data_IF_933003068604
#
_entry.id   IF_933003068604
#
_cell.length_a   1.000
_cell.length_b   1.000
_cell.length_c   1.000
_cell.angle_alpha   90.00
_cell.angle_beta   90.00
_cell.angle_gamma   90.00
#
_symmetry.space_group_name_H-M   'P 1'
#
loop_
_entity.id
_entity.type
_entity.pdbx_description
1 polymer ?
#
# COMPACT_ATOMS: atom_id res chain seq x y z
N UNK A 1 32.31 -21.26 -12.85
CA UNK A 1 33.22 -21.32 -12.22
C UNK A 1 32.34 -20.60 -10.60
N UNK A 2 33.16 -20.33 -9.61
CA UNK A 2 32.31 -19.65 -8.89
C UNK A 2 31.48 -18.18 -9.13
N UNK A 3 30.36 -18.05 -9.39
CA UNK A 3 29.56 -17.06 -9.55
C UNK A 3 29.82 -15.93 -7.95
N UNK A 4 29.75 -16.47 -7.10
CA UNK A 4 29.54 -15.83 -5.53
C UNK A 4 31.57 -15.24 -5.33
N UNK A 5 31.92 -15.71 -5.63
CA UNK A 5 33.59 -15.12 -5.93
C UNK A 5 33.89 -14.25 -6.96
N UNK A 6 33.31 -14.40 -8.23
CA UNK A 6 32.81 -12.87 -8.87
C UNK A 6 32.49 -11.83 -8.83
N UNK A 7 31.40 -12.34 -8.08
CA UNK A 7 30.31 -11.09 -7.05
C UNK A 7 30.95 -10.41 -6.74
N UNK A 8 31.61 -11.02 -5.03
CA UNK A 8 32.48 -10.47 -4.30
C UNK A 8 33.42 -9.67 -4.66
N UNK A 9 33.97 -9.97 -5.78
CA UNK A 9 35.39 -9.62 -6.43
C UNK A 9 34.97 -8.18 -7.04
N UNK A 10 33.90 -8.14 -8.32
CA UNK A 10 33.09 -6.98 -8.63
C UNK A 10 32.91 -5.74 -7.62
N UNK A 11 32.70 -6.24 -6.73
CA UNK A 11 31.96 -5.06 -5.55
C UNK A 11 33.41 -4.43 -4.90
N UNK A 12 34.01 -5.64 -4.52
CA UNK A 12 35.28 -5.24 -3.76
C UNK A 12 36.30 -4.35 -4.66
N UNK A 13 36.09 -4.31 -6.28
CA UNK A 13 37.29 -3.54 -7.03
C UNK A 13 36.12 -2.57 -7.62
N UNK A 14 35.26 -2.45 -7.88
CA UNK A 14 34.69 -1.69 -8.60
C UNK A 14 33.69 -0.55 -7.41
N UNK A 15 33.22 -1.03 -6.26
CA UNK A 15 32.72 -0.43 -5.23
C UNK A 15 30.91 0.13 -6.25
N UNK A 16 30.37 -0.50 -6.89
CA UNK A 16 29.11 0.15 -7.91
C UNK A 16 28.11 0.39 -7.16
N UNK A 17 27.05 1.54 -7.69
CA UNK A 17 25.86 1.60 -6.97
C UNK A 17 24.90 0.61 -7.25
N UNK A 18 24.91 0.37 -8.73
CA UNK A 18 24.46 -1.07 -8.75
C UNK A 18 24.81 -1.97 -10.22
N UNK A 19 24.23 -3.05 -9.61
CA UNK A 19 24.45 -4.82 -10.66
C UNK A 19 23.81 -4.77 -11.41
N UNK A 20 23.99 -4.91 -12.82
CA UNK A 20 22.75 -5.78 -13.21
C UNK A 20 23.12 -7.40 -13.60
N UNK A 21 22.78 -8.02 -13.36
CA UNK A 21 23.19 -9.59 -13.77
C UNK A 21 21.97 -10.21 -14.91
N UNK A 22 22.88 -10.53 -15.81
CA UNK A 22 21.91 -11.14 -17.65
C UNK A 22 22.52 -12.41 -17.53
N UNK A 23 21.57 -13.33 -16.56
CA UNK A 23 22.30 -14.49 -17.23
C UNK A 23 21.47 -15.17 -18.66
N UNK A 24 22.60 -16.77 -18.74
CA UNK A 24 21.93 -17.27 -19.78
C UNK A 24 20.47 -17.72 -20.31
N UNK A 25 19.58 -17.39 -21.07
CA UNK A 25 18.24 -17.46 -21.13
C UNK A 25 18.19 -19.37 -21.03
N UNK A 26 18.58 -20.10 -20.66
CA UNK A 26 18.81 -21.70 -20.62
C UNK A 26 18.54 -21.92 -19.07
N UNK A 27 19.06 -20.60 -18.17
CA UNK A 27 19.21 -20.78 -16.62
C UNK A 27 17.45 -20.80 -16.14
N UNK A 28 17.64 -21.18 -14.35
CA UNK A 28 16.64 -21.34 -13.93
C UNK A 28 16.82 -20.13 -13.19
N UNK A 29 16.14 -18.83 -12.84
CA UNK A 29 16.02 -17.55 -12.26
C UNK A 29 15.88 -17.92 -11.12
N UNK A 30 15.64 -18.54 -10.57
CA UNK A 30 15.83 -18.99 -9.11
C UNK A 30 17.08 -19.21 -8.42
N UNK A 31 17.61 -20.07 -9.41
CA UNK A 31 19.29 -20.47 -9.33
C UNK A 31 20.06 -18.96 -8.96
N UNK A 32 20.32 -18.14 -9.98
CA UNK A 32 20.68 -16.99 -10.10
C UNK A 32 20.32 -16.46 -8.59
N UNK A 33 19.18 -16.06 -8.22
CA UNK A 33 18.66 -15.71 -7.13
C UNK A 33 19.21 -16.08 -5.89
N UNK A 34 19.09 -17.54 -5.92
CA UNK A 34 19.64 -17.72 -4.82
C UNK A 34 21.54 -17.60 -4.31
N UNK A 35 22.08 -18.06 -5.74
CA UNK A 35 23.20 -17.67 -5.84
C UNK A 35 23.98 -16.44 -5.30
N UNK A 36 22.87 -15.47 -5.72
CA UNK A 36 22.96 -13.85 -4.97
C UNK A 36 22.87 -13.72 -3.22
N UNK A 37 21.77 -14.39 -2.94
CA UNK A 37 21.52 -14.28 -1.86
C UNK A 37 22.31 -15.09 -0.81
N UNK A 38 23.05 -15.73 -1.37
CA UNK A 38 24.30 -16.62 -0.87
C UNK A 38 25.33 -15.81 -0.38
N UNK A 39 25.62 -14.76 -1.11
CA UNK A 39 26.68 -13.81 -0.99
C UNK A 39 26.43 -12.54 -0.32
N UNK A 40 24.92 -12.50 -0.50
CA UNK A 40 24.48 -10.65 -0.17
C UNK A 40 24.98 -11.06 1.18
N UNK A 41 24.72 -11.93 2.20
CA UNK A 41 25.05 -11.47 3.42
C UNK A 41 26.51 -11.10 3.96
N UNK A 42 27.62 -11.26 2.71
CA UNK A 42 28.95 -10.84 3.00
C UNK A 42 29.42 -9.80 2.61
N UNK A 43 28.62 -9.48 2.19
CA UNK A 43 28.75 -8.16 1.23
C UNK A 43 27.86 -7.36 1.25
N UNK A 44 27.71 -5.93 1.24
CA UNK A 44 26.96 -4.64 1.18
C UNK A 44 26.33 -4.94 -0.04
N UNK A 45 25.31 -5.74 -0.23
CA UNK A 45 24.39 -5.73 -1.11
C UNK A 45 23.10 -6.61 -1.30
N UNK A 46 21.86 -5.38 -1.51
CA UNK A 46 20.65 -5.30 -1.91
C UNK A 46 20.01 -6.00 -3.07
N UNK A 47 19.31 -7.16 -2.78
CA UNK A 47 18.78 -7.12 -3.87
C UNK A 47 17.49 -6.96 -4.33
N UNK A 48 16.93 -6.54 -5.27
CA UNK A 48 15.81 -4.96 -5.64
C UNK A 48 15.25 -5.57 -6.79
N UNK A 49 15.48 -6.77 -7.63
CA UNK A 49 14.44 -6.70 -8.86
C UNK A 49 14.72 -7.70 -9.71
N UNK A 50 13.87 -8.62 -9.51
CA UNK A 50 14.23 -10.23 -10.62
C UNK A 50 13.04 -9.94 -11.75
N UNK A 51 13.59 -9.54 -12.79
CA UNK A 51 12.76 -9.29 -14.30
C UNK A 51 13.19 -10.33 -14.79
N UNK A 52 11.99 -11.00 -15.67
CA UNK A 52 11.73 -11.79 -16.83
C UNK A 52 11.45 -11.02 -17.96
N UNK A 53 11.97 -11.01 -19.10
CA UNK A 53 11.92 -10.49 -20.73
C UNK A 53 10.97 -11.57 -21.72
N UNK A 54 9.95 -11.53 -21.59
CA UNK A 54 9.79 -12.68 -22.47
C UNK A 54 9.02 -12.29 -23.92
N UNK A 55 8.77 -12.75 -24.64
CA UNK A 55 7.80 -12.86 -25.91
C UNK A 55 6.76 -12.77 -26.04
N UNK A 56 5.76 -11.87 -25.91
CA UNK A 56 4.30 -12.28 -25.68
C UNK A 56 3.44 -13.16 -27.18
N UNK A 57 4.53 -13.10 -28.51
CA UNK A 57 3.94 -13.73 -29.48
C UNK A 57 4.41 -15.33 -29.09
N UNK A 58 5.19 -15.64 -28.08
CA UNK A 58 5.03 -16.73 -28.45
C UNK A 58 5.58 -17.56 -26.78
N UNK A 59 4.41 -16.71 -25.52
CA UNK A 59 4.47 -17.70 -24.20
C UNK A 59 3.91 -19.03 -23.97
N UNK A 60 3.05 -19.28 -25.17
CA UNK A 60 2.36 -20.29 -25.45
C UNK A 60 3.08 -21.28 -25.94
N UNK A 61 3.99 -21.75 -26.99
CA UNK A 61 4.83 -22.40 -27.70
C UNK A 61 5.94 -22.55 -26.61
N UNK A 62 6.61 -21.38 -25.66
CA UNK A 62 7.67 -21.70 -24.65
C UNK A 62 6.96 -22.28 -23.46
N UNK A 63 5.96 -22.30 -22.71
CA UNK A 63 5.48 -22.63 -21.59
C UNK A 63 5.38 -24.20 -21.74
N UNK A 64 5.03 -24.60 -23.17
CA UNK A 64 4.82 -26.01 -23.56
C UNK A 64 6.18 -26.52 -23.91
N UNK A 65 6.66 -26.10 -24.43
CA UNK A 65 8.08 -26.86 -24.86
C UNK A 65 9.42 -26.55 -23.96
N UNK A 66 9.16 -25.38 -23.47
CA UNK A 66 10.46 -25.22 -22.32
C UNK A 66 10.48 -24.96 -20.60
N UNK A 67 8.87 -25.52 -20.62
CA UNK A 67 8.32 -25.48 -19.21
C UNK A 67 9.50 -25.34 -18.06
N UNK A 68 9.96 -25.86 -17.92
CA UNK A 68 11.21 -26.27 -16.71
C UNK A 68 11.80 -25.25 -16.54
N UNK A 69 12.61 -24.26 -17.60
CA UNK A 69 12.73 -23.21 -17.52
C UNK A 69 12.71 -21.88 -17.36
N UNK A 70 11.52 -22.21 -18.54
CA UNK A 70 10.28 -20.49 -19.16
C UNK A 70 9.41 -20.60 -17.62
N UNK A 71 8.91 -21.83 -17.42
CA UNK A 71 8.22 -21.72 -15.86
C UNK A 71 8.53 -20.99 -14.84
N UNK A 72 9.77 -21.40 -14.75
CA UNK A 72 11.10 -21.21 -13.57
C UNK A 72 11.11 -19.08 -13.78
N UNK A 73 11.38 -18.85 -14.94
CA UNK A 73 11.79 -17.70 -15.08
C UNK A 73 10.56 -16.61 -14.85
N UNK A 74 9.64 -16.78 -15.08
CA UNK A 74 8.16 -16.46 -14.96
C UNK A 74 7.65 -16.31 -13.46
N UNK A 75 7.63 -18.06 -12.93
CA UNK A 75 7.16 -17.70 -11.58
C UNK A 75 8.21 -17.03 -10.46
N UNK A 76 9.30 -16.83 -11.00
CA UNK A 76 10.48 -16.14 -10.02
C UNK A 76 11.04 -14.82 -9.87
N UNK A 77 10.01 -14.24 -11.10
CA UNK A 77 10.37 -12.71 -11.36
C UNK A 77 9.00 -11.96 -10.38
N UNK A 78 9.44 -10.78 -9.89
CA UNK A 78 8.44 -9.58 -9.49
C UNK A 78 8.23 -8.41 -10.25
N UNK A 79 9.04 -9.14 -11.59
CA UNK A 79 9.02 -8.03 -12.78
C UNK A 79 8.95 -8.45 -13.92
N UNK A 80 7.67 -8.87 -15.21
CA UNK A 80 7.93 -9.30 -16.11
C UNK A 80 7.51 -7.90 -17.49
N UNK A 81 8.95 -8.51 -18.23
CA UNK A 81 8.70 -7.23 -19.37
C UNK A 81 8.10 -8.16 -20.73
N UNK A 82 6.78 -7.85 -21.20
CA UNK A 82 6.51 -8.61 -22.47
C UNK A 82 7.14 -7.51 -23.69
N UNK A 83 7.80 -8.40 -24.60
CA UNK A 83 8.32 -8.02 -25.81
C UNK A 83 7.52 -8.50 -26.92
N UNK A 84 8.18 -7.19 -27.95
CA UNK A 84 7.27 -7.66 -29.54
C UNK A 84 5.69 -7.52 -29.44
N UNK A 85 5.15 -6.22 -28.27
CA UNK A 85 4.01 -6.28 -27.93
C UNK A 85 3.74 -5.22 -29.38
N UNK A 86 4.13 -4.31 -30.26
CA UNK A 86 3.88 -3.38 -31.34
C UNK A 86 3.19 -4.16 -32.59
N UNK A 87 2.21 -3.66 -32.66
CA UNK A 87 1.10 -4.00 -33.58
C UNK A 87 0.12 -5.66 -33.44
N UNK A 88 0.64 -6.31 -31.29
CA UNK A 88 0.12 -7.40 -31.45
C UNK A 88 -1.77 -6.57 -31.02
N UNK A 89 -2.45 -8.20 -31.69
CA UNK A 89 -3.97 -8.09 -31.03
C UNK A 89 -4.39 -8.20 -29.87
N UNK A 90 -5.13 -7.09 -29.61
CA UNK A 90 -5.76 -6.93 -28.19
C UNK A 90 -5.82 -8.20 -27.58
N UNK A 91 -6.48 -9.13 -27.96
CA UNK A 91 -7.12 -10.32 -27.53
C UNK A 91 -5.69 -11.23 -27.27
N UNK A 92 -4.86 -10.98 -28.26
CA UNK A 92 -3.89 -12.16 -28.02
C UNK A 92 -2.75 -11.96 -27.02
N UNK A 93 -2.59 -10.34 -26.90
CA UNK A 93 -1.83 -9.91 -25.58
C UNK A 93 -2.62 -9.71 -24.35
N UNK A 94 -4.23 -9.86 -24.23
CA UNK A 94 -4.42 -10.23 -23.23
C UNK A 94 -4.19 -12.06 -22.88
N UNK A 95 -4.17 -12.64 -23.93
CA UNK A 95 -4.01 -14.50 -23.59
C UNK A 95 -2.70 -14.16 -22.98
N UNK A 96 -1.99 -13.91 -23.38
CA UNK A 96 -0.41 -14.06 -23.37
C UNK A 96 -0.09 -13.38 -21.96
N UNK A 97 -0.84 -12.11 -21.43
CA UNK A 97 -1.18 -11.81 -20.13
C UNK A 97 -1.61 -13.03 -18.78
N UNK A 98 -3.12 -13.35 -19.25
CA UNK A 98 -3.44 -14.32 -18.73
C UNK A 98 -2.58 -15.50 -18.11
N UNK A 99 -2.50 -15.98 -18.93
CA UNK A 99 -1.32 -17.04 -19.32
C UNK A 99 0.16 -16.94 -17.96
N UNK A 100 0.40 -16.06 -18.34
CA UNK A 100 1.62 -15.36 -17.32
C UNK A 100 0.84 -15.45 -15.79
N UNK A 101 0.11 -14.81 -15.99
CA UNK A 101 -1.19 -14.52 -14.16
C UNK A 101 -1.25 -15.63 -13.57
N UNK A 102 -1.71 -16.80 -14.92
CA UNK A 102 -2.01 -17.95 -14.20
C UNK A 102 -0.58 -18.49 -13.48
N UNK A 103 0.43 -17.86 -14.01
CA UNK A 103 1.88 -18.95 -13.01
C UNK A 103 2.09 -18.00 -12.46
N UNK A 104 2.04 -16.54 -12.14
CA UNK A 104 2.40 -15.70 -11.02
C UNK A 104 1.62 -14.46 -10.73
N UNK A 105 0.93 -14.55 -10.28
CA UNK A 105 -0.51 -13.37 -10.39
C UNK A 105 0.23 -12.59 -9.43
N UNK A 106 1.52 -12.51 -8.90
CA UNK A 106 2.31 -11.27 -7.78
C UNK A 106 2.94 -10.12 -9.02
N UNK A 107 3.46 -10.78 -9.96
CA UNK A 107 4.32 -10.17 -11.05
C UNK A 107 3.63 -8.78 -11.87
N UNK A 108 4.44 -8.23 -11.22
CA UNK A 108 3.77 -6.84 -12.41
C UNK A 108 3.98 -6.55 -13.95
N UNK A 109 3.39 -6.53 -14.53
CA UNK A 109 3.62 -6.96 -16.12
C UNK A 109 3.50 -6.00 -17.05
N UNK A 110 4.56 -5.56 -17.75
CA UNK A 110 4.68 -4.34 -18.20
C UNK A 110 4.15 -4.89 -19.96
N UNK A 111 3.11 -4.30 -20.56
CA UNK A 111 2.37 -4.59 -21.32
C UNK A 111 2.56 -3.52 -22.87
N UNK A 112 2.77 -2.21 -22.40
CA UNK A 112 2.76 -1.26 -23.44
C UNK A 112 4.43 -1.35 -24.25
N UNK A 113 4.46 -1.35 -25.57
CA UNK A 113 5.39 -1.53 -26.34
C UNK A 113 6.49 -0.43 -25.75
N UNK A 114 7.75 -0.90 -25.35
CA UNK A 114 9.00 -0.40 -25.01
C UNK A 114 9.66 1.07 -25.56
N UNK A 115 9.29 1.39 -26.82
CA UNK A 115 9.44 2.60 -27.29
C UNK A 115 8.28 3.80 -27.22
N UNK A 116 7.53 3.36 -26.48
CA UNK A 116 6.16 4.05 -25.84
C UNK A 116 6.82 4.50 -24.93
N UNK A 117 7.73 3.94 -23.86
CA UNK A 117 7.91 4.10 -21.90
C UNK A 117 9.43 4.80 -22.28
N UNK A 118 9.34 5.32 -21.27
CA UNK A 118 11.09 5.90 -20.98
C UNK A 118 11.86 4.93 -20.02
N UNK A 119 12.76 5.07 -19.97
CA UNK A 119 14.02 3.93 -19.19
C UNK A 119 13.28 4.33 -17.51
N UNK A 120 13.24 5.37 -17.42
CA UNK A 120 12.73 5.90 -15.79
C UNK A 120 11.27 5.28 -15.48
N UNK A 121 10.49 5.07 -16.87
CA UNK A 121 9.21 4.15 -16.20
C UNK A 121 9.48 2.76 -16.11
N UNK A 122 9.71 2.33 -16.83
CA UNK A 122 10.87 0.59 -16.87
C UNK A 122 11.58 0.28 -15.44
N UNK A 123 12.19 1.62 -14.58
CA UNK A 123 13.09 1.16 -13.91
C UNK A 123 12.35 1.28 -12.72
N UNK A 124 10.95 2.18 -12.57
CA UNK A 124 10.38 2.35 -11.41
C UNK A 124 9.57 1.18 -11.34
N UNK A 125 8.73 0.67 -12.35
CA UNK A 125 8.37 -0.64 -12.03
C UNK A 125 9.39 -1.88 -11.47
N UNK A 126 10.61 -1.97 -12.28
CA UNK A 126 11.15 -2.56 -11.57
C UNK A 126 11.95 -2.80 -10.05
N UNK A 127 11.71 -1.08 -9.30
CA UNK A 127 11.81 -1.35 -8.08
C UNK A 127 10.83 -0.92 -7.50
N UNK A 128 9.74 -1.51 -7.74
CA UNK A 128 8.22 -1.77 -7.34
C UNK A 128 8.42 -0.61 -6.22
N UNK A 129 7.73 0.39 -6.86
CA UNK A 129 6.88 1.51 -6.48
C UNK A 129 5.64 0.98 -5.75
N UNK A 130 4.87 1.89 -5.26
CA UNK A 130 3.79 1.33 -4.35
C UNK A 130 2.60 1.33 -6.02
N UNK A 131 1.89 0.10 -5.84
CA UNK A 131 0.64 -0.02 -6.44
C UNK A 131 -0.39 1.45 -6.30
N UNK A 132 -1.43 1.10 -7.64
CA UNK A 132 -1.65 2.76 -7.49
C UNK A 132 -3.17 2.42 -6.28
N UNK A 133 -3.45 1.09 -6.04
CA UNK A 133 -4.42 1.01 -4.87
C UNK A 133 -3.69 1.57 -3.23
N UNK A 134 -2.42 1.25 -2.75
CA UNK A 134 -1.43 1.79 -1.99
C UNK A 134 -1.61 3.44 -1.93
N UNK A 135 -1.02 3.84 -3.17
CA UNK A 135 -1.03 5.06 -3.26
C UNK A 135 -2.72 5.89 -3.15
N UNK A 136 -3.52 5.27 -3.60
CA UNK A 136 -5.11 5.51 -3.26
C UNK A 136 -5.40 5.91 -2.48
N UNK A 137 -5.37 4.79 -1.99
CA UNK A 137 -5.41 4.63 0.09
C UNK A 137 -4.81 4.74 0.95
N UNK A 138 -3.30 5.49 1.08
CA UNK A 138 -3.26 6.72 1.51
C UNK A 138 -3.67 7.83 1.29
N UNK A 139 -3.82 8.62 -0.08
CA UNK A 139 -4.91 9.42 -0.05
C UNK A 139 -6.09 9.77 0.84
N UNK A 140 -6.89 8.60 0.52
CA UNK A 140 -8.01 8.37 1.27
C UNK A 140 -7.90 8.49 2.65
N UNK A 141 -6.99 8.06 3.23
CA UNK A 141 -6.95 7.74 4.66
C UNK A 141 -6.51 9.73 5.25
N UNK A 142 -5.80 9.72 4.18
CA UNK A 142 -4.95 11.40 4.66
C UNK A 142 -6.34 12.69 4.38
N UNK A 143 -7.52 12.38 4.03
CA UNK A 143 -8.32 12.90 3.68
C UNK A 143 -9.28 12.88 4.73
N UNK A 144 -9.33 11.60 5.39
CA UNK A 144 -10.26 11.26 6.43
C UNK A 144 -10.04 11.74 7.73
N UNK A 145 -8.14 11.84 7.85
CA UNK A 145 -8.07 12.58 9.24
C UNK A 145 -8.28 13.72 9.38
N UNK A 146 -7.59 14.74 8.20
CA UNK A 146 -8.03 15.93 7.65
C UNK A 146 -9.97 16.33 8.50
N UNK A 147 -10.29 15.58 7.78
CA UNK A 147 -11.90 15.84 8.03
C UNK A 147 -12.34 15.61 9.40
N UNK A 148 -11.49 14.59 10.31
CA UNK A 148 -11.83 14.37 11.66
C UNK A 148 -10.85 15.39 12.74
N UNK A 149 -10.24 16.07 12.08
CA UNK A 149 -9.12 17.21 13.07
C UNK A 149 -10.05 18.49 12.84
N UNK A 150 -10.91 18.83 11.48
CA UNK A 150 -11.67 19.84 11.60
C UNK A 150 -12.84 20.08 12.03
N UNK A 151 -13.44 18.86 12.70
CA UNK A 151 -14.89 18.64 13.69
C UNK A 151 -14.62 19.22 14.75
N UNK A 152 -13.60 18.47 15.30
CA UNK A 152 -12.72 18.99 17.10
C UNK A 152 -12.30 20.44 16.96
N UNK A 153 -12.64 21.73 16.25
CA UNK A 153 -12.67 22.96 16.76
C UNK A 153 -13.68 23.41 17.08
N UNK A 154 -14.89 23.01 16.79
CA UNK A 154 -15.95 23.77 17.43
C UNK A 154 -16.17 24.44 18.92
N UNK A 155 -16.00 25.30 19.30
CA UNK A 155 -15.84 25.97 20.24
C UNK A 155 -17.13 25.77 21.56
N UNK A 156 -17.35 25.56 21.91
CA UNK A 156 -18.05 25.68 23.18
C UNK A 156 -18.01 26.96 24.05
N UNK A 157 -18.91 27.76 23.11
CA UNK A 157 -19.10 29.09 23.49
C UNK A 157 -20.93 28.99 23.85
N UNK A 158 -21.53 28.09 24.75
CA UNK A 158 -22.74 28.71 25.54
C UNK A 158 -22.56 28.66 26.73
N UNK A 159 -22.49 29.70 27.24
CA UNK A 159 -23.03 30.31 29.00
C UNK A 159 -24.41 29.60 28.80
N UNK A 160 -24.70 28.62 29.64
CA UNK A 160 -25.62 27.76 30.13
C UNK A 160 -25.49 28.03 31.94
N UNK A 161 -25.91 28.56 32.49
CA UNK A 161 -26.27 28.66 33.93
C UNK A 161 -26.35 27.38 34.89
N UNK A 162 -25.30 26.79 34.84
CA UNK A 162 -25.63 25.44 36.40
C UNK A 162 -25.10 25.37 37.74
N UNK A 163 -26.39 25.77 38.15
CA UNK A 163 -27.05 26.30 39.45
C UNK A 163 -26.63 25.09 40.41
N UNK A 164 -25.38 24.66 41.00
CA UNK A 164 -25.85 23.85 42.35
C UNK A 164 -24.29 23.80 42.42
N UNK A 165 -23.67 24.80 43.77
CA UNK A 165 -22.88 23.84 44.76
C UNK A 165 -22.32 24.75 45.50
N UNK A 166 -23.06 25.89 46.42
CA UNK A 166 -22.37 26.04 47.90
C UNK A 166 -21.59 25.50 48.55
N UNK A 167 -20.22 25.30 48.33
CA UNK A 167 -19.12 24.28 49.34
C UNK A 167 -18.48 25.73 50.08
N UNK A 168 -19.08 26.48 51.26
CA UNK A 168 -17.69 27.18 51.61
C UNK A 168 -17.06 26.46 52.14
N UNK A 169 -15.64 26.69 51.89
CA UNK A 169 -14.40 26.46 52.32
C UNK A 169 -13.37 27.82 52.78
N UNK A 170 -13.62 28.01 54.25
CA UNK A 170 -12.82 28.89 54.97
C UNK A 170 -11.59 28.92 54.68
N UNK A 171 -11.08 29.52 53.95
CA UNK A 171 -9.57 29.87 54.29
C UNK A 171 -8.42 30.50 55.21
N UNK A 172 -7.74 29.88 56.01
CA UNK A 172 -6.73 29.94 56.53
C UNK A 172 -5.68 30.40 55.88
N UNK A 173 -5.39 32.19 56.40
CA UNK A 173 -4.08 32.81 55.58
C UNK A 173 -2.87 32.29 57.28
N UNK A 174 -1.99 31.64 56.43
CA UNK A 174 -0.84 32.07 56.99
C UNK A 174 0.45 32.40 56.32
N UNK A 175 0.87 33.57 56.67
CA UNK A 175 1.78 34.09 56.36
C UNK A 175 3.08 33.55 56.67
N UNK A 176 3.90 33.18 55.92
CA UNK A 176 5.57 32.91 56.28
C UNK A 176 6.58 32.85 54.83
N UNK A 177 7.31 33.95 55.30
CA UNK A 177 8.14 34.47 54.70
C UNK A 177 9.52 33.14 54.74
N UNK A 178 9.98 32.93 53.33
CA UNK A 178 11.46 32.69 53.41
C UNK A 178 11.49 32.13 51.88
N UNK A 179 13.04 33.00 51.42
CA UNK A 179 13.99 32.93 50.33
C UNK A 179 14.82 31.85 50.39
N UNK A 180 14.52 31.03 49.33
CA UNK A 180 15.43 30.20 49.04
C UNK A 180 15.56 29.70 47.43
N UNK A 181 16.78 30.80 46.99
CA UNK A 181 17.80 30.50 45.59
C UNK A 181 17.75 29.27 45.42
N UNK A 182 17.55 28.29 44.06
CA UNK A 182 18.25 27.12 44.03
C UNK A 182 18.60 27.24 42.27
N UNK A 183 20.04 27.27 42.51
CA UNK A 183 20.76 26.79 41.34
C UNK A 183 20.62 25.45 41.14
N UNK A 184 20.16 25.43 39.61
CA UNK A 184 19.65 24.21 38.97
C UNK A 184 21.55 23.35 38.31
N UNK A 185 22.16 22.74 38.91
CA UNK A 185 23.21 22.04 38.41
C UNK A 185 22.69 20.53 37.29
N UNK A 186 23.66 21.16 36.09
CA UNK A 186 23.36 20.00 35.48
C UNK A 186 24.35 18.76 35.61
N UNK A 187 24.09 17.86 35.79
CA UNK A 187 25.25 16.53 36.02
C UNK A 187 25.50 15.90 34.71
N UNK A 188 26.25 15.87 33.81
CA UNK A 188 26.98 14.99 32.80
C UNK A 188 27.40 13.91 33.93
N UNK A 189 26.70 12.58 33.48
CA UNK A 189 27.58 10.87 33.78
C UNK A 189 27.97 10.39 32.75
N UNK A 190 28.93 10.65 32.25
CA UNK A 190 29.99 8.96 31.45
C UNK A 190 29.98 7.52 31.87
N UNK A 191 29.29 7.14 31.55
CA UNK A 191 29.83 5.52 32.03
C UNK A 191 29.83 4.78 30.71
N UNK A 192 31.73 4.57 31.08
CA UNK A 192 31.97 2.87 30.33
C UNK A 192 31.32 1.95 30.96
N UNK A 193 31.30 0.89 30.10
CA UNK A 193 31.86 -0.40 29.95
C UNK A 193 31.71 -1.29 31.41
N UNK A 194 30.66 -2.19 31.00
CA UNK A 194 31.14 -3.90 31.41
C UNK A 194 30.01 -4.88 30.97
N UNK A 195 30.17 -5.86 31.19
CA UNK A 195 29.62 -7.33 30.44
C UNK A 195 28.81 -7.70 31.52
N UNK A 196 27.32 -8.16 31.55
CA UNK A 196 27.42 -8.96 32.65
C UNK A 196 26.10 -9.84 31.74
N UNK A 197 25.88 -11.21 31.66
CA UNK A 197 25.74 -12.24 31.43
C UNK A 197 24.24 -13.00 31.87
N UNK A 198 23.63 -13.29 31.02
CA UNK A 198 22.33 -14.13 31.27
C UNK A 198 21.10 -14.12 32.68
N UNK A 199 20.09 -13.90 31.86
CA UNK A 199 19.06 -14.41 33.07
C UNK A 199 17.82 -14.86 32.22
N UNK A 200 17.33 -15.91 31.69
CA UNK A 200 16.03 -16.33 31.40
C UNK A 200 15.03 -16.32 32.13
N UNK A 201 13.72 -15.11 32.06
CA UNK A 201 12.59 -15.13 32.89
C UNK A 201 11.08 -15.32 31.93
N UNK A 202 10.79 -16.36 32.46
CA UNK A 202 9.67 -17.03 31.90
C UNK A 202 8.71 -15.90 32.81
N UNK A 203 7.89 -15.57 32.15
CA UNK A 203 6.80 -15.12 33.08
C UNK A 203 5.25 -15.67 32.25
N UNK A 204 4.86 -16.77 33.20
CA UNK A 204 3.31 -17.35 33.42
C UNK A 204 2.35 -16.16 33.59
N UNK A 205 1.69 -15.62 32.71
CA UNK A 205 0.45 -14.88 33.27
C UNK A 205 -0.65 -16.35 33.65
N UNK A 206 -0.62 -16.26 34.89
CA UNK A 206 -1.83 -16.55 35.38
C UNK A 206 -3.66 -15.48 35.25
N UNK A 207 -4.09 -16.32 34.99
CA UNK A 207 -5.46 -15.78 34.74
C UNK A 207 -6.27 -15.22 35.94
N UNK A 208 -6.37 -13.48 36.34
CA UNK A 208 -7.28 -13.11 37.13
C UNK A 208 -8.45 -12.51 36.77
N UNK A 209 -9.63 -13.69 37.06
CA UNK A 209 -10.88 -13.17 36.87
C UNK A 209 -11.45 -12.97 38.16
N UNK A 210 -11.51 -11.15 38.02
CA UNK A 210 -12.61 -9.72 39.02
C UNK A 210 -13.85 -10.34 38.33
N UNK A 211 -14.55 -10.85 39.34
CA UNK A 211 -15.47 -10.68 39.57
C UNK A 211 -16.14 -9.38 40.63
N UNK A 212 -16.83 -8.65 40.08
CA UNK A 212 -17.37 -7.35 40.36
C UNK A 212 -19.06 -7.79 40.71
N UNK A 213 -18.83 -7.79 42.43
CA UNK A 213 -20.31 -8.29 43.21
C UNK A 213 -20.55 -6.95 43.19
N UNK A 214 -21.98 -6.25 42.73
CA UNK A 214 -22.69 -5.17 42.71
C UNK A 214 -23.41 -5.33 43.83
N UNK A 215 -23.55 -4.66 45.29
CA UNK A 215 -24.42 -4.80 46.01
C UNK A 215 -25.31 -3.48 45.57
N UNK A 216 -26.66 -3.44 45.84
CA UNK A 216 -27.69 -2.57 45.42
C UNK A 216 -27.67 -1.42 46.25
N UNK A 217 -27.64 -0.05 45.68
CA UNK A 217 -28.62 0.84 45.98
C UNK A 217 -29.26 1.45 45.24
N UNK A 218 -30.61 1.62 45.51
CA UNK A 218 -31.08 2.52 44.72
C UNK A 218 -31.45 3.67 45.09
N UNK A 219 -31.17 5.05 43.93
CA UNK A 219 -31.84 6.10 44.02
C UNK A 219 -31.75 6.76 42.50
N UNK A 220 -33.00 6.71 42.05
CA UNK A 220 -32.62 7.60 40.71
C UNK A 220 -32.11 8.89 40.95
N UNK A 221 -31.19 9.10 40.19
CA UNK A 221 -31.05 10.42 39.31
C UNK A 221 -31.48 10.56 37.88
N UNK A 222 -32.34 11.70 38.00
CA UNK A 222 -33.09 11.84 36.99
C UNK A 222 -32.06 13.43 36.03
N UNK A 223 -31.01 13.42 36.08
CA UNK A 223 -30.10 14.55 35.41
C UNK A 223 -29.43 13.75 34.43
N UNK A 224 -29.89 13.61 33.06
CA UNK A 224 -29.54 13.34 31.82
C UNK A 224 -27.77 13.38 31.44
N UNK A 225 -26.90 13.37 32.18
CA UNK A 225 -26.02 13.34 31.78
C UNK A 225 -24.62 12.21 32.33
N UNK A 226 -25.20 11.13 31.59
CA UNK A 226 -24.58 9.81 31.24
C UNK A 226 -24.60 9.14 30.05
N UNK A 227 -24.71 10.31 28.94
CA UNK A 227 -24.14 9.70 27.42
C UNK A 227 -22.87 10.10 27.62
N UNK A 228 -21.93 9.11 27.76
CA UNK A 228 -20.69 8.96 27.25
C UNK A 228 -20.79 8.18 25.94
N UNK A 229 -20.75 9.18 24.90
CA UNK A 229 -20.87 8.28 23.91
C UNK A 229 -19.22 8.14 23.59
N UNK A 230 -18.78 6.84 24.18
CA UNK A 230 -17.47 6.25 23.41
C UNK A 230 -17.75 5.97 21.86
N UNK A 231 -17.21 7.18 21.18
CA UNK A 231 -16.82 7.16 19.79
C UNK A 231 -15.88 6.38 20.10
N UNK A 232 -16.27 5.20 19.62
CA UNK A 232 -15.65 4.13 18.36
C UNK A 232 -14.82 4.65 17.28
N UNK A 233 -13.56 5.23 17.43
CA UNK A 233 -12.79 5.54 16.22
C UNK A 233 -13.24 4.05 15.68
N UNK A 234 -13.34 3.86 14.48
CA UNK A 234 -13.33 3.06 13.50
C UNK A 234 -12.09 3.48 12.66
N UNK A 235 -10.65 2.88 12.57
CA UNK A 235 -10.12 3.00 11.50
C UNK A 235 -10.65 2.89 10.38
N UNK A 236 -10.39 3.87 9.64
CA UNK A 236 -10.25 3.87 7.81
C UNK A 236 -10.30 2.64 7.47
N UNK A 237 -9.49 1.59 7.66
CA UNK A 237 -9.09 0.10 6.96
C UNK A 237 -10.49 -0.67 7.46
N UNK A 238 -11.10 -0.38 8.55
CA UNK A 238 -12.27 -1.50 8.48
C UNK A 238 -13.32 -0.96 8.02
N UNK A 239 -13.65 0.30 7.53
CA UNK A 239 -14.58 0.68 6.39
C UNK A 239 -14.60 0.95 5.08
N UNK A 240 -13.42 1.17 4.87
CA UNK A 240 -13.24 1.66 2.98
C UNK A 240 -11.94 0.28 2.81
N UNK A 241 -12.37 -0.34 1.39
CA UNK A 241 -12.08 -1.45 0.83
C UNK A 241 -11.23 -0.79 -0.60
N UNK A 242 -9.82 -1.07 -0.77
CA UNK A 242 -9.46 -0.71 -2.56
C UNK A 242 -9.94 -2.09 -3.09
N UNK A 243 -10.30 -2.17 -4.84
CA UNK A 243 -10.44 -2.94 -5.54
C UNK A 243 -9.32 -2.54 -6.80
N UNK A 244 -8.18 -2.43 -6.73
CA UNK A 244 -7.05 -2.36 -8.32
C UNK A 244 -7.31 -3.66 -9.20
N UNK A 245 -7.04 -3.13 -10.18
CA UNK A 245 -6.77 -4.01 -11.59
C UNK A 245 -5.83 -3.51 -12.57
N UNK A 246 -4.46 -4.34 -12.96
CA UNK A 246 -3.99 -4.08 -14.19
C UNK A 246 -4.41 -4.96 -15.04
N UNK A 247 -4.37 -4.04 -16.66
CA UNK A 247 -5.15 -4.47 -17.60
C UNK A 247 -4.61 -4.06 -19.10
N UNK A 248 -4.32 -4.73 -19.79
CA UNK A 248 -4.02 -4.35 -21.13
C UNK A 248 -4.93 -4.21 -21.77
N UNK A 249 -6.66 -4.11 -21.83
CA UNK A 249 -7.73 -3.85 -22.46
C UNK A 249 -7.53 -2.24 -23.09
N UNK A 250 -7.90 -1.99 -24.01
CA UNK A 250 -7.65 -0.77 -24.76
C UNK A 250 -9.53 -0.32 -24.70
N UNK A 251 -9.63 1.29 -24.32
CA UNK A 251 -10.84 1.90 -24.13
C UNK A 251 -11.27 2.78 -24.93
N UNK A 252 -12.29 3.12 -25.63
CA UNK A 252 -12.77 4.07 -25.88
C UNK A 252 -12.89 5.46 -25.07
N UNK A 253 -12.94 6.47 -25.17
CA UNK A 253 -13.25 7.98 -24.17
C UNK A 253 -15.10 7.48 -23.93
N UNK A 254 -15.69 7.28 -25.22
CA UNK A 254 -17.29 7.40 -24.71
C UNK A 254 -17.17 6.11 -23.95
N UNK A 255 -16.95 4.73 -23.84
CA UNK A 255 -17.44 3.58 -23.50
C UNK A 255 -16.83 3.54 -22.01
N UNK A 256 -15.43 4.75 -21.75
CA UNK A 256 -15.05 4.77 -20.34
C UNK A 256 -15.65 5.90 -19.75
N UNK A 257 -16.38 7.04 -20.43
CA UNK A 257 -16.97 7.82 -19.90
C UNK A 257 -18.84 7.24 -19.60
N UNK A 258 -19.52 6.33 -20.23
CA UNK A 258 -20.65 5.44 -20.21
C UNK A 258 -19.96 4.26 -18.28
N UNK A 259 -19.09 3.96 -18.31
CA UNK A 259 -18.21 3.65 -17.13
C UNK A 259 -18.50 4.47 -16.22
N UNK A 260 -17.76 5.62 -15.98
CA UNK A 260 -17.70 6.45 -14.79
C UNK A 260 -19.11 7.13 -14.66
N UNK A 261 -19.79 7.40 -15.70
CA UNK A 261 -21.42 7.60 -15.12
C UNK A 261 -22.13 6.54 -14.13
N UNK A 262 -21.75 5.04 -14.98
CA UNK A 262 -22.94 3.95 -13.73
C UNK A 262 -21.54 4.01 -12.73
N UNK A 263 -20.69 4.29 -12.61
CA UNK A 263 -20.01 4.26 -10.88
C UNK A 263 -20.34 5.13 -10.14
N UNK A 264 -20.94 6.67 -10.65
CA UNK A 264 -21.19 7.72 -9.86
C UNK A 264 -22.35 7.93 -9.83
N UNK A 265 -23.56 7.23 -10.49
CA UNK A 265 -24.53 7.43 -10.15
C UNK A 265 -25.43 5.98 -9.77
N UNK A 266 -24.70 4.93 -10.21
CA UNK A 266 -25.53 3.49 -9.60
C UNK A 266 -24.99 2.98 -8.15
N UNK A 267 -26.24 2.68 -7.49
CA UNK A 267 -25.42 2.34 -6.29
C UNK A 267 -25.35 1.11 -6.28
N UNK A 268 -25.28 0.15 -6.97
CA UNK A 268 -25.25 -1.77 -7.12
C UNK A 268 -23.73 -1.67 -6.90
N UNK A 269 -22.73 -0.95 -7.07
CA UNK A 269 -21.31 -1.28 -7.08
C UNK A 269 -20.86 -1.09 -5.91
N UNK A 270 -21.78 -0.95 -4.55
CA UNK A 270 -21.33 -0.33 -3.42
C UNK A 270 -21.59 1.29 -3.45
N UNK A 271 -20.84 1.91 -2.11
CA UNK A 271 -20.61 3.25 -1.69
C UNK A 271 -19.16 3.39 -2.34
N UNK A 272 -19.18 4.02 -3.91
CA UNK A 272 -17.91 4.35 -4.31
C UNK A 272 -17.69 5.97 -3.79
N UNK A 273 -16.39 6.00 -3.42
CA UNK A 273 -15.93 7.40 -2.77
C UNK A 273 -14.69 7.95 -3.60
N UNK A 274 -13.58 7.08 -4.32
CA UNK A 274 -13.23 7.50 -5.45
C UNK A 274 -12.47 6.34 -6.32
N UNK A 275 -12.40 6.71 -7.42
CA UNK A 275 -11.89 5.70 -8.25
C UNK A 275 -11.27 6.91 -9.00
N UNK A 276 -9.68 5.79 -9.50
CA UNK A 276 -8.26 6.63 -10.67
C UNK A 276 -8.01 5.21 -11.34
N UNK A 277 -7.59 5.90 -12.29
CA UNK A 277 -6.80 5.11 -13.52
C UNK A 277 -6.37 5.86 -14.43
N UNK A 278 -5.38 4.75 -15.04
CA UNK A 278 -4.69 4.89 -16.78
C UNK A 278 -4.82 4.23 -17.05
N UNK A 279 -5.82 4.20 -18.90
CA UNK A 279 -6.30 3.28 -19.60
C UNK A 279 -5.75 3.58 -20.88
N UNK A 280 -5.16 2.54 -21.70
CA UNK A 280 -4.93 2.70 -23.06
C UNK A 280 -5.69 2.83 -24.16
N UNK A 281 -5.95 4.21 -24.94
CA UNK A 281 -7.16 3.71 -25.50
C UNK A 281 -7.16 3.24 -26.81
N UNK A 282 -8.02 3.01 -27.26
CA UNK A 282 -8.38 2.91 -28.43
C UNK A 282 -7.80 3.02 -29.56
N UNK A 283 -7.51 4.35 -30.00
CA UNK A 283 -6.68 5.19 -30.63
C UNK A 283 -5.17 4.94 -30.71
N UNK A 284 -4.96 4.66 -29.70
CA UNK A 284 -3.06 4.67 -29.46
C UNK A 284 -2.65 5.81 -28.40
N UNK A 285 -3.96 6.34 -27.70
CA UNK A 285 -3.43 7.48 -26.70
C UNK A 285 -3.86 7.06 -25.38
N UNK A 286 -3.55 7.54 -24.36
CA UNK A 286 -3.81 7.12 -23.03
C UNK A 286 -4.68 8.38 -22.50
N UNK A 287 -5.46 7.57 -21.90
CA UNK A 287 -6.85 7.73 -21.02
C UNK A 287 -6.79 8.06 -19.59
N UNK A 288 -6.50 9.17 -18.69
CA UNK A 288 -6.66 8.92 -17.19
C UNK A 288 -7.92 9.53 -16.86
N UNK A 289 -8.18 8.73 -15.51
CA UNK A 289 -9.38 9.49 -15.10
C UNK A 289 -9.17 9.71 -13.55
N UNK A 290 -10.09 10.53 -13.26
CA UNK A 290 -10.08 10.72 -11.88
C UNK A 290 -11.75 10.74 -11.04
N UNK A 291 -12.27 9.89 -10.54
CA UNK A 291 -13.66 10.32 -9.78
C UNK A 291 -13.87 10.51 -8.34
N UNK A 292 -14.90 11.16 -8.03
CA UNK A 292 -15.44 11.24 -6.66
C UNK A 292 -16.79 10.98 -6.45
N UNK A 293 -17.65 11.22 -5.63
CA UNK A 293 -19.16 11.39 -5.54
C UNK A 293 -19.45 12.49 -6.42
N UNK A 294 -20.33 12.40 -7.28
CA UNK A 294 -21.08 13.36 -7.91
C UNK A 294 -19.92 14.18 -9.03
N UNK A 295 -18.70 13.36 -9.11
CA UNK A 295 -18.09 14.56 -10.13
C UNK A 295 -17.11 13.13 -10.69
N UNK A 296 -16.45 13.67 -11.98
CA UNK A 296 -15.76 13.08 -12.90
C UNK A 296 -14.61 13.25 -13.81
N UNK A 297 -13.16 13.31 -14.36
CA UNK A 297 -12.97 13.84 -14.89
C UNK A 297 -12.15 12.89 -16.06
N UNK A 298 -11.81 12.73 -17.64
CA UNK A 298 -11.21 12.37 -18.12
C UNK A 298 -10.35 13.08 -18.93
N UNK A 299 -9.01 12.59 -19.12
CA UNK A 299 -8.19 13.58 -19.42
C UNK A 299 -6.95 13.13 -20.83
N UNK A 300 -6.42 13.37 -21.13
CA UNK A 300 -5.34 12.47 -22.03
C UNK A 300 -3.90 12.65 -20.95
N UNK A 301 -3.49 11.65 -21.31
CA UNK A 301 -2.04 11.19 -20.39
C UNK A 301 -1.02 10.67 -21.33
N UNK A 302 -0.14 10.56 -20.66
CA UNK A 302 1.04 9.78 -21.31
C UNK A 302 0.94 8.24 -21.29
N UNK A 303 1.78 7.76 -21.84
CA UNK A 303 1.87 6.19 -21.82
C UNK A 303 2.23 5.26 -20.12
N UNK A 304 1.47 4.54 -19.74
CA UNK A 304 1.91 3.79 -18.65
C UNK A 304 2.58 2.51 -18.83
N UNK A 305 2.83 2.01 -18.09
CA UNK A 305 3.77 0.25 -18.22
C UNK A 305 2.49 -0.59 -18.59
N UNK A 306 1.53 -0.29 -18.11
CA UNK A 306 0.04 -0.99 -18.42
C UNK A 306 -0.87 -0.50 -18.00
N UNK A 307 -1.92 -0.79 -18.65
CA UNK A 307 -3.36 -0.16 -17.99
C UNK A 307 -4.01 -0.91 -16.83
N UNK A 308 -4.33 0.48 -15.84
CA UNK A 308 -4.27 0.10 -14.31
C UNK A 308 -4.98 1.44 -13.84
N UNK A 309 -6.46 0.54 -12.96
CA UNK A 309 -7.14 0.96 -12.42
C UNK A 309 -7.61 1.03 -11.02
N UNK A 310 -7.80 1.79 -10.16
CA UNK A 310 -8.74 1.46 -8.71
C UNK A 310 -9.34 1.83 -8.14
N UNK A 311 -10.21 1.55 -7.45
CA UNK A 311 -11.60 2.02 -7.16
C UNK A 311 -11.84 2.10 -5.48
N UNK A 312 -11.61 2.67 -4.72
CA UNK A 312 -12.04 2.52 -3.40
C UNK A 312 -13.31 2.70 -2.81
N UNK A 313 -13.75 2.20 -2.21
CA UNK A 313 -15.46 2.38 -1.40
C UNK A 313 -15.70 1.72 -0.37
N UNK A 314 -16.88 1.28 0.24
CA UNK A 314 -17.18 0.56 1.26
C UNK A 314 -18.52 -0.04 1.12
N UNK A 315 -18.31 -1.46 1.36
CA UNK A 315 -19.15 -2.65 0.25
C UNK A 315 -19.47 -2.39 -1.02
N UNK A 316 -18.22 -3.15 -1.49
CA UNK A 316 -17.96 -2.59 -3.14
C UNK A 316 -18.31 -4.55 -3.37
N UNK A 317 -19.48 -4.26 -4.69
CA UNK A 317 -19.54 -5.55 -4.94
C UNK A 317 -18.04 -5.82 -6.34
N UNK A 318 -16.93 -6.56 -6.38
CA UNK A 318 -15.93 -6.63 -7.03
C UNK A 318 -16.26 -7.26 -8.49
N UNK A 319 -17.02 -8.53 -8.40
CA UNK A 319 -17.58 -9.03 -9.53
C UNK A 319 -18.22 -8.27 -10.72
N UNK A 320 -19.18 -6.84 -9.92
CA UNK A 320 -20.05 -5.92 -11.00
C UNK A 320 -19.16 -5.07 -11.62
N UNK A 321 -18.03 -4.69 -10.56
CA UNK A 321 -17.04 -4.34 -11.59
C UNK A 321 -16.09 -4.55 -12.05
N UNK A 322 -15.68 -5.71 -12.13
CA UNK A 322 -14.89 -6.79 -13.27
C UNK A 322 -16.07 -5.98 -14.68
N UNK A 323 -17.03 -7.20 -14.25
CA UNK A 323 -17.90 -6.57 -15.62
C UNK A 323 -18.33 -5.07 -16.11
N UNK A 324 -18.12 -4.61 -14.97
CA UNK A 324 -18.51 -3.36 -15.40
C UNK A 324 -17.64 -2.42 -16.68
N UNK A 325 -16.61 -2.70 -16.10
CA UNK A 325 -15.01 -2.32 -17.15
C UNK A 325 -14.28 -3.78 -17.93
N UNK A 326 -15.67 -4.74 -17.95
CA UNK A 326 -15.36 -5.85 -18.31
C UNK A 326 -14.24 -6.49 -18.68
N UNK A 327 -13.35 -6.80 -17.65
CA UNK A 327 -12.18 -7.29 -17.13
C UNK A 327 -12.18 -9.06 -17.22
#
# INVERSE_FOLDING_TARGET
GDFGAALKKVVEQYHPDRIIIEPSGVGKLSDVIAAVMNVAGDIDLDLNSFVTVADATKCKMYMKNFGEFYNNQVESANTIILSRTQGMKEEKLAQAVSMIQEKNAKAKIITTPWDELTGEQILAVMEQGHSLAEELMEEAMKLHEEEEHEHHHHHHDDDDDCCCHDHDHEHHHHDDDDDHEHEHHHHHHDHDDDECDCHEHHHDHDDHEHHHDHDEHGEECTCGCHDHDHHHHHHADEVFTSWGKETPRKYTKEELDEILVKLSEETEFGIILRAKGMLPAADGTWLYFDLVPGEYEIRNGAPDYTGRLCVIGSKMDTDKLEKLFKL
#
